data_IF_743129437847
#
_entry.id   IF_743129437847
#
_cell.length_a   1.000
_cell.length_b   1.000
_cell.length_c   1.000
_cell.angle_alpha   90.00
_cell.angle_beta   90.00
_cell.angle_gamma   90.00
#
_symmetry.space_group_name_H-M   'P 1'
#
loop_
_entity.id
_entity.type
_entity.pdbx_description
1 polymer ?
#
# COMPACT_ATOMS: atom_id res chain seq x y z
N UNK A 1 -1.45 5.70 12.92
CA UNK A 1 -2.86 6.59 11.39
C UNK A 1 -1.85 7.25 10.53
N UNK A 2 -1.88 6.61 9.64
CA UNK A 2 -1.70 6.98 8.69
C UNK A 2 -2.73 8.04 7.67
N UNK A 3 -1.97 8.89 6.81
CA UNK A 3 -2.54 9.96 6.09
C UNK A 3 -1.39 10.51 4.99
N UNK A 4 -2.42 10.67 3.75
CA UNK A 4 -2.05 10.37 2.82
C UNK A 4 -2.22 11.49 1.95
N UNK A 5 -1.83 12.45 0.73
CA UNK A 5 -2.37 13.56 -0.12
C UNK A 5 -1.79 13.55 -1.82
N UNK A 6 -2.96 13.32 -2.50
CA UNK A 6 -2.13 13.14 -3.58
C UNK A 6 -2.60 14.29 -4.54
N UNK A 7 -2.08 15.02 -5.55
CA UNK A 7 -2.86 16.08 -6.52
C UNK A 7 -3.99 15.17 -7.20
N UNK A 8 -4.93 15.49 -7.35
CA UNK A 8 -6.09 15.18 -8.34
C UNK A 8 -5.19 14.97 -9.95
N UNK A 9 -4.17 16.04 -10.15
CA UNK A 9 -3.26 15.46 -11.70
C UNK A 9 -2.31 14.78 -11.58
N UNK A 10 -2.37 13.97 -10.72
CA UNK A 10 -0.97 12.91 -10.54
C UNK A 10 -1.20 11.67 -11.66
N UNK A 11 -0.11 11.42 -12.40
CA UNK A 11 -0.41 10.19 -13.61
C UNK A 11 -0.53 9.10 -12.62
N UNK A 12 -1.23 8.07 -13.62
CA UNK A 12 -1.17 6.83 -13.02
C UNK A 12 0.46 6.48 -12.64
N UNK A 13 0.46 5.24 -11.30
CA UNK A 13 1.54 4.80 -11.19
C UNK A 13 2.35 5.77 -10.36
N UNK A 14 1.66 7.02 -10.18
CA UNK A 14 2.54 7.68 -8.60
C UNK A 14 2.08 7.19 -7.56
N UNK A 15 3.14 7.37 -6.82
CA UNK A 15 3.21 6.88 -5.55
C UNK A 15 2.53 7.71 -4.27
N UNK A 16 1.55 7.29 -4.13
CA UNK A 16 0.78 7.82 -2.90
C UNK A 16 1.62 7.85 -1.35
N UNK A 17 1.90 6.67 -1.25
CA UNK A 17 2.80 6.54 -0.05
C UNK A 17 3.24 5.35 0.81
N UNK A 18 3.77 5.07 1.41
CA UNK A 18 4.42 3.81 1.84
C UNK A 18 3.81 3.58 3.69
N UNK A 19 3.46 2.46 3.62
CA UNK A 19 3.03 1.79 5.35
C UNK A 19 3.82 0.73 5.82
N UNK A 20 4.40 0.44 6.85
CA UNK A 20 5.16 -0.49 7.65
C UNK A 20 4.03 -1.41 8.47
N UNK A 21 4.35 -2.71 8.52
CA UNK A 21 3.72 -3.16 8.95
C UNK A 21 4.76 -4.29 9.44
N UNK A 22 4.86 -4.64 11.53
CA UNK A 22 6.03 -5.83 11.71
C UNK A 22 5.52 -7.10 12.84
N UNK A 23 6.23 -7.96 12.07
CA UNK A 23 5.80 -9.29 12.46
C UNK A 23 6.95 -9.68 14.05
N UNK A 24 7.16 -10.08 14.83
CA UNK A 24 7.77 -10.21 15.89
C UNK A 24 8.92 -11.45 15.61
N UNK A 25 8.19 -12.69 14.90
CA UNK A 25 8.79 -14.29 14.40
C UNK A 25 9.65 -13.70 12.93
N UNK A 26 10.36 -14.89 12.32
CA UNK A 26 11.53 -15.06 11.80
C UNK A 26 11.32 -15.93 10.44
N UNK A 27 12.02 -16.21 9.50
CA UNK A 27 11.78 -15.92 7.99
C UNK A 27 10.10 -16.08 7.46
N UNK A 28 9.85 -17.29 7.43
CA UNK A 28 8.38 -17.16 6.54
C UNK A 28 7.22 -16.73 7.45
N UNK A 29 7.20 -16.94 8.89
CA UNK A 29 6.51 -16.95 9.48
C UNK A 29 6.07 -15.37 10.21
N UNK A 30 6.82 -14.42 9.79
CA UNK A 30 7.49 -13.15 9.51
C UNK A 30 6.66 -12.82 7.88
N UNK A 31 6.23 -13.25 6.96
CA UNK A 31 6.06 -12.86 5.98
C UNK A 31 4.79 -11.72 6.32
N UNK A 32 4.63 -11.10 5.60
CA UNK A 32 3.34 -9.95 5.50
C UNK A 32 2.79 -9.79 4.22
N UNK A 33 1.69 -9.99 4.17
CA UNK A 33 0.96 -9.69 2.82
C UNK A 33 0.10 -8.56 3.17
N UNK A 34 -0.53 -7.55 1.89
CA UNK A 34 -0.73 -6.34 2.06
C UNK A 34 -2.11 -6.38 0.97
N UNK A 35 -3.14 -5.81 1.55
CA UNK A 35 -4.10 -5.89 0.88
C UNK A 35 -5.44 -4.43 1.48
N UNK A 36 -5.67 -3.81 0.03
CA UNK A 36 -6.73 -2.86 0.41
C UNK A 36 -7.65 -3.06 0.57
N UNK A 37 -8.32 -3.48 1.53
CA UNK A 37 -10.24 -3.81 1.88
C UNK A 37 -11.12 -3.26 0.58
N UNK A 38 -11.80 -3.66 -0.36
CA UNK A 38 -12.57 -3.01 -0.71
C UNK A 38 -13.58 -1.67 -0.23
N UNK A 39 -13.48 -0.28 -0.18
CA UNK A 39 -14.28 0.60 -0.34
C UNK A 39 -15.11 1.24 -1.27
N UNK A 40 -15.33 2.07 -1.35
CA UNK A 40 -16.24 3.20 -2.30
C UNK A 40 -15.91 3.40 -3.72
N UNK A 41 -14.27 2.70 -4.09
CA UNK A 41 -13.33 3.99 -4.80
C UNK A 41 -12.63 2.40 -6.08
N UNK A 42 -13.47 1.23 -5.69
CA UNK A 42 -12.53 0.22 -6.14
C UNK A 42 -11.74 0.32 -7.29
N UNK A 43 -10.42 -0.34 -7.34
CA UNK A 43 -9.33 -0.21 -8.51
C UNK A 43 -9.02 1.06 -8.20
N UNK A 44 -9.25 1.82 -7.83
CA UNK A 44 -8.29 3.47 -7.83
C UNK A 44 -7.09 3.29 -7.34
N UNK A 45 -6.59 2.82 -6.52
CA UNK A 45 -5.38 2.37 -5.71
C UNK A 45 -4.71 0.91 -5.98
N UNK A 46 -3.52 0.73 -6.13
CA UNK A 46 -2.69 -0.62 -6.30
C UNK A 46 -1.94 -0.86 -4.64
N UNK A 47 -1.50 -1.85 -4.31
CA UNK A 47 -0.70 -1.87 -3.00
C UNK A 47 0.06 -3.14 -3.17
N UNK A 48 1.66 -3.15 -3.21
CA UNK A 48 2.26 -4.03 -3.55
C UNK A 48 3.26 -4.15 -2.65
N UNK A 49 3.62 -5.21 -1.25
CA UNK A 49 3.86 -5.20 -0.53
C UNK A 49 5.67 -5.95 -0.68
N UNK A 50 6.52 -5.20 0.11
CA UNK A 50 8.31 -6.01 -0.11
C UNK A 50 8.45 -5.94 1.70
N UNK A 51 9.03 -7.06 2.16
CA UNK A 51 9.31 -7.23 3.44
C UNK A 51 8.45 -6.94 4.42
N UNK A 52 8.85 -5.69 5.46
CA UNK A 52 8.32 -4.98 6.20
C UNK A 52 7.65 -4.23 5.64
N UNK A 53 7.61 -3.53 4.41
CA UNK A 53 6.78 -2.36 3.88
C UNK A 53 5.81 -2.57 3.06
N UNK A 54 5.11 -1.70 2.62
CA UNK A 54 3.94 -1.73 1.41
C UNK A 54 3.71 -0.11 0.55
N UNK A 55 3.88 -0.43 -0.50
CA UNK A 55 3.84 0.87 -1.57
C UNK A 55 2.37 1.14 -1.71
N UNK A 56 1.61 1.72 -2.26
CA UNK A 56 0.84 2.27 -1.84
C UNK A 56 0.90 3.43 -3.67
N UNK A 57 -0.14 2.61 -5.04
CA UNK A 57 0.00 3.53 -6.26
C UNK A 57 -1.25 3.74 -6.63
N UNK A 58 -1.32 5.13 -7.23
CA UNK A 58 -2.55 5.61 -7.84
C UNK A 58 -2.66 4.35 -9.00
N UNK A 59 -3.40 3.79 -9.36
CA UNK A 59 -3.94 2.87 -10.16
C UNK A 59 -5.39 3.78 -11.04
N UNK A 60 -5.25 3.49 -12.49
CA UNK A 60 -5.76 4.40 -13.62
C UNK A 60 -7.37 5.24 -13.08
#
# INVERSE_FOLDING_TARGET
MWSFSLSELAIPGAEVGRISASDTDVGENARLEYTILEGETGDTFNITGVNQEAVIVLNK
#
